data_IF_641454758384
#
_entry.id   IF_641454758384
#
_cell.length_a   1.000
_cell.length_b   1.000
_cell.length_c   1.000
_cell.angle_alpha   90.00
_cell.angle_beta   90.00
_cell.angle_gamma   90.00
#
_symmetry.space_group_name_H-M   'P 1'
#
loop_
_entity.id
_entity.type
_entity.pdbx_description
1 polymer ?
#
# COMPACT_ATOMS: atom_id res chain seq x y z
N UNK A 1 -14.28 9.73 -7.53
CA UNK A 1 -14.14 9.54 -5.87
C UNK A 1 -12.96 9.04 -5.32
N UNK A 2 -12.61 9.46 -4.28
CA UNK A 2 -11.63 9.57 -3.91
C UNK A 2 -11.71 8.64 -2.01
N UNK A 3 -11.45 7.34 -2.08
CA UNK A 3 -11.40 6.37 -1.15
C UNK A 3 -10.47 7.38 0.01
N UNK A 4 -10.88 6.75 1.12
CA UNK A 4 -10.27 6.90 2.83
C UNK A 4 -9.34 6.35 2.72
N UNK A 5 -8.54 6.87 3.27
CA UNK A 5 -7.08 5.90 3.44
C UNK A 5 -6.74 5.40 5.23
N UNK A 6 -6.79 4.05 5.42
CA UNK A 6 -6.26 4.04 6.73
C UNK A 6 -5.13 3.22 6.52
N UNK A 7 -4.52 2.94 7.67
CA UNK A 7 -3.59 2.35 8.27
C UNK A 7 -3.19 1.28 9.25
N UNK A 8 -2.85 0.35 9.36
CA UNK A 8 -2.85 -0.77 10.50
C UNK A 8 -1.65 -0.40 10.87
N UNK A 9 -1.29 -1.05 12.13
CA UNK A 9 -0.18 -0.57 12.84
C UNK A 9 0.88 -1.00 12.68
N UNK A 10 1.46 -2.26 11.72
CA UNK A 10 2.17 -2.47 10.59
C UNK A 10 2.87 -1.49 9.63
N UNK A 11 1.72 -0.73 9.01
CA UNK A 11 1.91 0.00 7.97
C UNK A 11 2.81 1.29 8.52
N UNK A 12 2.04 1.80 9.38
CA UNK A 12 2.35 2.85 10.50
C UNK A 12 3.78 2.84 11.13
N UNK A 13 4.05 1.90 10.95
CA UNK A 13 5.40 1.63 11.91
C UNK A 13 6.37 1.95 11.05
N UNK A 14 6.41 0.77 9.95
CA UNK A 14 7.01 0.46 8.97
C UNK A 14 7.31 2.01 8.09
N UNK A 15 6.32 2.55 7.83
CA UNK A 15 6.05 3.57 7.50
C UNK A 15 6.84 4.91 7.48
N UNK A 16 6.99 4.60 9.38
CA UNK A 16 7.98 5.78 10.30
C UNK A 16 9.27 5.77 10.24
N UNK A 17 9.62 4.55 9.92
CA UNK A 17 11.27 3.88 9.82
C UNK A 17 11.99 4.22 8.14
N UNK A 18 11.00 4.60 7.23
CA UNK A 18 11.63 4.86 6.00
C UNK A 18 12.22 6.28 6.45
N UNK A 19 13.36 6.27 5.03
CA UNK A 19 14.19 7.64 5.10
C UNK A 19 13.10 8.93 4.14
N UNK A 20 13.54 10.19 4.94
CA UNK A 20 12.60 11.00 4.34
C UNK A 20 12.10 11.21 2.52
N UNK A 21 13.17 10.64 2.07
CA UNK A 21 13.12 10.21 0.32
C UNK A 21 12.16 9.63 0.49
N UNK A 22 12.07 8.42 0.65
CA UNK A 22 10.97 7.21 0.30
C UNK A 22 9.75 7.17 1.10
N UNK A 23 9.64 7.76 2.35
CA UNK A 23 8.89 8.33 3.05
C UNK A 23 7.45 9.33 2.09
N UNK A 24 8.71 10.55 1.71
CA UNK A 24 7.85 11.43 0.61
C UNK A 24 6.69 10.46 -0.78
N UNK A 25 7.77 9.57 -1.21
CA UNK A 25 7.44 8.95 -2.16
C UNK A 25 6.36 7.75 -2.31
N UNK A 26 6.14 7.32 -1.01
CA UNK A 26 5.18 6.30 -0.44
C UNK A 26 3.74 7.13 -0.29
N UNK A 27 4.33 8.62 0.50
CA UNK A 27 2.79 9.23 0.84
C UNK A 27 2.33 9.82 -0.80
N UNK A 28 3.22 10.27 -1.57
CA UNK A 28 2.45 10.39 -3.42
C UNK A 28 2.30 9.31 -3.68
N UNK A 29 2.68 8.26 -3.34
CA UNK A 29 1.72 7.22 -4.13
C UNK A 29 0.42 6.51 -3.59
N UNK A 30 0.21 6.69 -2.25
CA UNK A 30 -0.87 6.18 -1.31
C UNK A 30 -1.78 7.54 -1.90
N UNK A 31 -1.36 8.77 -1.99
CA UNK A 31 -2.26 9.91 -2.40
C UNK A 31 -3.11 8.94 -3.57
N UNK A 32 -1.92 8.96 -4.67
CA UNK A 32 -3.17 8.19 -6.25
C UNK A 32 -3.35 7.06 -6.19
N UNK A 33 -2.92 6.26 -5.40
CA UNK A 33 -4.00 5.29 -4.88
C UNK A 33 -5.08 5.73 -4.36
N UNK A 34 -5.45 6.18 -3.50
CA UNK A 34 -6.79 6.51 -2.70
C UNK A 34 -7.91 7.12 -4.13
N UNK A 35 -7.36 7.42 -5.32
CA UNK A 35 -8.02 8.32 -6.95
C UNK A 35 -8.33 7.21 -7.29
N UNK A 36 -6.94 6.53 -7.10
CA UNK A 36 -7.11 4.93 -8.73
C UNK A 36 -6.91 3.71 -8.14
N UNK A 37 -6.83 2.89 -6.63
CA UNK A 37 -6.76 2.01 -6.37
C UNK A 37 -6.34 0.76 -7.46
N UNK A 38 -7.07 0.53 -8.81
CA UNK A 38 -6.41 0.09 -9.65
C UNK A 38 -5.20 -0.34 -10.41
N UNK A 39 -3.96 1.08 -9.83
CA UNK A 39 -2.89 1.17 -10.24
C UNK A 39 -2.26 0.46 -9.63
N UNK A 40 -2.46 -0.39 -8.91
CA UNK A 40 -1.77 -1.58 -8.14
C UNK A 40 -2.27 -2.76 -8.97
N UNK A 41 -1.12 -4.20 -8.69
CA UNK A 41 -1.64 -5.44 -9.03
C UNK A 41 -1.95 -5.53 -7.93
N UNK A 42 -3.01 -6.57 -8.78
CA UNK A 42 -4.02 -7.81 -7.74
C UNK A 42 -3.28 -8.35 -7.25
N UNK A 43 -3.29 -9.11 -6.26
CA UNK A 43 -2.16 -10.68 -6.08
C UNK A 43 -3.21 -11.92 -6.53
N UNK A 44 -2.56 -12.68 -6.14
CA UNK A 44 -3.45 -13.83 -7.22
C UNK A 44 -3.16 -15.19 -6.36
N UNK A 45 -3.82 -15.78 -5.97
CA UNK A 45 -4.30 -17.62 -4.89
C UNK A 45 -5.06 -17.00 -3.91
N UNK A 46 -4.25 -17.41 -2.30
CA UNK A 46 -4.39 -17.16 -1.07
C UNK A 46 -4.72 -15.62 -0.78
N UNK A 47 -3.80 -14.86 -1.71
CA UNK A 47 -3.63 -13.38 -1.30
C UNK A 47 -4.32 -12.22 -2.22
N UNK A 48 -5.49 -12.91 -3.31
CA UNK A 48 -6.48 -11.99 -3.97
C UNK A 48 -7.06 -11.23 -3.62
N UNK A 49 -7.33 -11.28 -2.20
CA UNK A 49 -8.37 -10.08 -1.76
C UNK A 49 -7.25 -8.06 -1.07
N UNK A 50 -6.20 -8.58 -1.91
CA UNK A 50 -4.81 -7.50 -1.58
C UNK A 50 -4.32 -7.13 -2.65
N UNK A 51 -3.33 -6.12 -2.63
CA UNK A 51 -3.39 -5.31 -4.19
C UNK A 51 -1.66 -4.98 -3.29
N UNK A 52 -0.97 -4.53 -4.70
CA UNK A 52 0.67 -4.73 -4.37
C UNK A 52 1.09 -3.50 -5.61
N UNK A 53 1.23 -2.26 -5.02
CA UNK A 53 1.35 -1.18 -5.66
C UNK A 53 3.57 -0.55 -5.37
N UNK A 54 4.27 -0.75 -6.52
CA UNK A 54 5.52 -0.83 -6.62
C UNK A 54 6.25 0.72 -6.73
N UNK A 55 6.79 1.42 -5.80
CA UNK A 55 7.91 2.74 -5.89
C UNK A 55 8.80 2.66 -5.70
N UNK A 56 9.50 2.88 -6.40
CA UNK A 56 10.98 2.31 -6.81
C UNK A 56 11.57 0.48 -6.29
N UNK A 57 12.49 0.32 -5.39
CA UNK A 57 12.53 -0.17 -4.25
C UNK A 57 11.83 -1.15 -3.43
N UNK A 58 10.66 -0.37 -3.20
CA UNK A 58 9.73 -0.22 -2.17
C UNK A 58 8.05 -0.82 -2.76
N UNK A 59 7.41 -1.26 -2.18
CA UNK A 59 6.03 -1.82 -2.58
C UNK A 59 5.15 -1.76 -1.06
N UNK A 60 3.99 -1.10 -1.58
CA UNK A 60 2.67 -0.76 -0.70
C UNK A 60 1.50 -2.17 -0.66
N UNK A 61 1.58 -2.91 -0.11
CA UNK A 61 0.78 -3.76 0.28
C UNK A 61 -0.52 -3.38 0.73
N UNK A 62 -1.64 -3.17 0.20
CA UNK A 62 -2.96 -2.85 0.82
C UNK A 62 -4.50 -3.84 0.16
N UNK A 63 -5.37 -3.08 0.57
CA UNK A 63 -6.52 -3.55 0.12
C UNK A 63 -7.56 -2.98 0.17
N UNK A 64 -8.89 -3.11 -0.73
CA UNK A 64 -9.69 -1.88 -1.51
C UNK A 64 -11.15 -2.45 -1.31
N UNK A 65 -11.61 -1.91 -0.27
CA UNK A 65 -13.14 -2.11 0.36
C UNK A 65 -13.86 -1.22 -0.78
N UNK A 66 -14.23 -1.57 -1.45
CA UNK A 66 -15.03 -1.16 -2.52
C UNK A 66 -16.36 -0.44 -1.84
N UNK A 67 -17.03 -1.17 -0.98
CA UNK A 67 -18.71 -1.08 -0.70
C UNK A 67 -18.40 0.07 1.00
N UNK A 68 -17.17 -0.02 1.13
CA UNK A 68 -16.82 1.24 2.43
C UNK A 68 -15.96 2.68 1.74
N UNK A 69 -15.75 2.44 0.94
CA UNK A 69 -15.11 3.44 0.06
C UNK A 69 -13.68 3.82 0.72
N UNK A 70 -13.43 2.62 1.21
CA UNK A 70 -11.69 2.69 1.86
C UNK A 70 -10.72 1.67 1.25
N UNK A 71 -9.54 2.12 1.35
CA UNK A 71 -8.44 1.47 1.25
C UNK A 71 -7.68 1.32 2.73
N UNK A 72 -7.21 -0.09 3.04
CA UNK A 72 -6.43 -0.34 4.01
C UNK A 72 -4.97 -0.49 3.54
N UNK A 73 -4.41 0.11 3.92
CA UNK A 73 -2.66 0.07 4.09
C UNK A 73 -1.95 -0.71 5.08
N UNK A 74 -1.90 -1.71 4.85
CA UNK A 74 -1.27 -3.24 5.35
C UNK A 74 0.06 -3.50 5.54
N UNK A 75 1.04 -2.94 4.88
CA UNK A 75 2.42 -2.59 5.08
C UNK A 75 2.60 -2.02 4.15
N UNK A 76 4.16 -1.50 4.13
CA UNK A 76 4.92 -1.08 3.39
C UNK A 76 6.81 -1.73 3.37
N UNK A 77 6.99 -2.42 2.25
CA UNK A 77 8.08 -2.73 2.85
C UNK A 77 9.39 -3.12 1.38
N UNK A 78 10.65 -3.20 1.72
CA UNK A 78 11.89 -3.15 0.25
C UNK A 78 11.28 -4.41 -0.64
N UNK A 79 11.59 -4.34 -1.85
CA UNK A 79 11.15 -5.64 -2.44
C UNK A 79 11.84 -6.97 -2.61
N UNK A 80 12.96 -7.12 -1.44
CA UNK A 80 13.20 -7.77 -1.14
C UNK A 80 13.02 -8.59 0.00
N UNK A 81 12.10 -8.04 0.71
CA UNK A 81 11.38 -8.65 2.16
C UNK A 81 10.13 -8.74 1.64
N UNK A 82 9.28 -7.84 0.58
CA UNK A 82 7.81 -7.83 0.52
C UNK A 82 7.53 -9.42 0.35
N UNK A 83 8.37 -10.54 -0.14
CA UNK A 83 7.84 -12.06 -0.46
C UNK A 83 7.92 -12.37 1.02
N UNK A 84 8.14 -12.31 2.24
CA UNK A 84 8.19 -12.92 3.53
C UNK A 84 7.14 -12.45 4.11
N UNK A 85 5.77 -12.20 3.54
CA UNK A 85 4.81 -11.91 4.82
C UNK A 85 3.91 -12.78 3.85
#
# INVERSE_FOLDING_TARGET
>A
MTYRILYTEEAARRIGKLDKAVKERVGKAIKKLSEQPELGKRLTGLLSDRWSYRVGDWRILYKVKKNEVLILILTVGHRREVYDL
#
